data_IF_781669855136
#
_entry.id   IF_781669855136
#
_cell.length_a   1.000
_cell.length_b   1.000
_cell.length_c   1.000
_cell.angle_alpha   90.00
_cell.angle_beta   90.00
_cell.angle_gamma   90.00
#
_symmetry.space_group_name_H-M   'P 1'
#
loop_
_entity.id
_entity.type
_entity.pdbx_description
1 polymer ?
#
# COMPACT_ATOMS: atom_id res chain seq x y z
N UNK A 1 15.61 2.42 3.04
CA UNK A 1 14.34 2.94 2.86
C UNK A 1 14.78 4.22 1.65
N UNK A 2 14.30 3.15 0.30
CA UNK A 2 14.09 4.10 -0.97
C UNK A 2 12.95 5.00 -0.09
N UNK A 3 12.27 6.03 0.17
CA UNK A 3 11.40 7.01 -0.29
C UNK A 3 11.23 7.01 -1.80
N UNK A 4 10.73 6.02 -2.39
CA UNK A 4 10.53 6.37 -4.06
C UNK A 4 9.66 7.30 -4.60
N UNK A 5 9.99 8.14 -5.27
CA UNK A 5 9.07 9.56 -5.60
C UNK A 5 7.87 8.83 -6.77
N UNK A 6 8.06 7.65 -7.32
CA UNK A 6 7.08 7.20 -7.86
C UNK A 6 6.02 7.35 -7.87
N UNK A 7 5.46 6.46 -6.77
CA UNK A 7 3.87 6.25 -6.27
C UNK A 7 3.45 7.86 -5.74
N UNK A 8 4.04 8.74 -5.15
CA UNK A 8 3.50 10.24 -4.59
C UNK A 8 3.48 10.56 -6.46
N UNK A 9 3.99 10.53 -7.39
CA UNK A 9 3.57 11.15 -8.95
C UNK A 9 3.04 10.56 -9.48
N UNK A 10 2.55 9.12 -9.49
CA UNK A 10 1.77 8.56 -10.20
C UNK A 10 0.13 8.63 -9.57
N UNK A 11 0.02 8.79 -8.14
CA UNK A 11 -1.09 8.85 -6.95
C UNK A 11 -1.76 10.39 -7.26
N UNK A 12 -1.00 11.16 -6.98
CA UNK A 12 -0.83 12.82 -7.61
C UNK A 12 -1.77 13.04 -8.70
N UNK A 13 -0.98 12.61 -9.84
CA UNK A 13 -1.17 12.52 -11.15
C UNK A 13 -2.77 11.92 -11.28
N UNK A 14 -3.31 11.07 -10.70
CA UNK A 14 -4.46 10.36 -11.06
C UNK A 14 -5.22 11.27 -10.15
N UNK A 15 -5.41 11.46 -8.60
CA UNK A 15 -6.28 12.05 -8.24
C UNK A 15 -6.57 13.65 -9.05
N UNK A 16 -5.48 14.24 -8.98
CA UNK A 16 -5.60 15.47 -10.16
C UNK A 16 -6.57 15.39 -11.49
N UNK A 17 -6.25 14.20 -12.44
CA UNK A 17 -6.93 13.82 -13.29
C UNK A 17 -8.47 13.56 -12.77
N UNK A 18 -9.08 13.28 -11.99
CA UNK A 18 -10.16 13.03 -11.26
C UNK A 18 -10.49 14.18 -10.91
N UNK A 19 -10.23 15.35 -9.62
CA UNK A 19 -10.57 16.34 -9.05
C UNK A 19 -10.47 17.66 -10.24
N UNK A 20 -9.40 18.08 -11.42
CA UNK A 20 -9.53 19.10 -12.03
C UNK A 20 -10.00 18.09 -13.33
N UNK A 21 -9.48 17.73 -13.99
CA UNK A 21 -9.55 17.23 -15.50
C UNK A 21 -11.42 16.57 -16.00
N UNK A 22 -11.74 15.81 -15.02
CA UNK A 22 -13.40 15.13 -14.97
C UNK A 22 -14.66 16.39 -14.64
N UNK A 23 -13.89 17.24 -13.93
CA UNK A 23 -14.92 18.40 -13.86
C UNK A 23 -15.71 19.15 -14.86
N UNK A 24 -14.25 19.30 -15.74
CA UNK A 24 -14.83 20.21 -16.68
C UNK A 24 -15.78 19.41 -17.98
N UNK A 25 -15.62 18.20 -18.41
CA UNK A 25 -15.79 17.11 -19.11
C UNK A 25 -17.07 16.73 -18.62
N UNK A 26 -17.93 17.07 -17.00
CA UNK A 26 -19.03 16.64 -16.99
C UNK A 26 -20.03 16.98 -17.74
N UNK A 27 -20.98 16.06 -18.26
CA UNK A 27 -22.16 16.54 -19.03
C UNK A 27 -23.34 17.65 -18.41
N UNK A 28 -23.45 18.33 -19.50
CA UNK A 28 -24.35 19.57 -19.06
C UNK A 28 -25.53 18.86 -18.96
N UNK A 29 -26.03 19.42 -17.65
CA UNK A 29 -27.48 18.66 -17.06
C UNK A 29 -27.70 19.60 -16.01
N UNK A 30 -28.85 19.59 -15.50
CA UNK A 30 -29.83 20.29 -14.15
C UNK A 30 -28.30 19.95 -12.72
N UNK A 31 -28.02 19.01 -12.80
CA UNK A 31 -27.20 18.23 -11.77
C UNK A 31 -25.52 18.69 -12.07
N UNK A 32 -25.27 19.15 -13.17
CA UNK A 32 -24.00 19.44 -13.35
C UNK A 32 -22.88 19.96 -11.38
N UNK A 33 -23.52 20.97 -11.28
CA UNK A 33 -22.62 21.35 -10.14
C UNK A 33 -22.26 19.98 -9.28
N UNK A 34 -23.31 19.66 -8.58
CA UNK A 34 -23.57 18.16 -7.97
C UNK A 34 -22.25 17.42 -8.51
N UNK A 35 -22.45 16.68 -9.61
CA UNK A 35 -21.39 15.75 -10.46
C UNK A 35 -20.04 16.32 -10.04
N UNK A 36 -19.79 17.63 -10.44
CA UNK A 36 -18.35 18.43 -10.29
C UNK A 36 -18.14 18.45 -8.73
N UNK A 37 -18.63 18.79 -7.78
CA UNK A 37 -18.58 18.63 -6.39
C UNK A 37 -18.17 17.68 -5.80
N UNK A 38 -19.27 16.25 -6.38
CA UNK A 38 -18.96 15.33 -5.99
C UNK A 38 -17.96 14.71 -6.34
N UNK A 39 -17.43 15.08 -7.98
CA UNK A 39 -15.58 14.46 -8.32
C UNK A 39 -14.24 15.50 -7.60
N UNK A 40 -14.74 16.47 -7.33
CA UNK A 40 -13.71 17.11 -6.84
C UNK A 40 -13.28 16.94 -4.95
N UNK A 41 -14.48 16.69 -4.44
CA UNK A 41 -14.83 15.81 -3.08
C UNK A 41 -13.82 14.66 -2.95
N UNK A 42 -14.28 13.79 -3.72
CA UNK A 42 -13.90 12.38 -3.75
C UNK A 42 -12.31 12.19 -4.52
N UNK A 43 -11.95 13.39 -5.06
CA UNK A 43 -10.58 13.27 -5.56
C UNK A 43 -9.93 13.91 -4.18
N UNK A 44 -10.32 14.76 -3.77
CA UNK A 44 -9.46 15.72 -2.39
C UNK A 44 -9.25 14.17 -1.03
N UNK A 45 -10.30 13.97 -1.22
CA UNK A 45 -10.17 12.72 0.13
C UNK A 45 -9.66 11.62 0.20
N UNK A 46 -9.76 10.90 -0.87
CA UNK A 46 -9.33 9.86 -1.31
C UNK A 46 -7.77 10.18 -1.95
N UNK A 47 -7.04 11.20 -2.31
CA UNK A 47 -6.02 11.37 -2.23
C UNK A 47 -5.38 11.81 -0.81
N UNK A 48 -5.87 12.26 -0.14
CA UNK A 48 -5.42 12.75 1.37
C UNK A 48 -5.35 11.65 2.28
N UNK A 49 -6.04 10.55 2.47
CA UNK A 49 -6.40 9.74 2.83
C UNK A 49 -5.08 8.48 2.26
N UNK A 50 -4.71 8.48 0.99
CA UNK A 50 -3.51 7.95 0.48
C UNK A 50 -2.23 8.50 1.03
N UNK A 51 -2.32 9.43 1.06
CA UNK A 51 -1.36 10.52 1.36
C UNK A 51 -0.50 10.23 2.19
N UNK A 52 -1.73 10.11 3.56
CA UNK A 52 -1.35 10.18 4.97
C UNK A 52 -1.29 8.73 5.19
N UNK A 53 -1.41 7.20 4.66
CA UNK A 53 -1.42 6.01 5.01
C UNK A 53 0.05 5.54 3.92
N UNK A 54 0.49 6.60 3.14
CA UNK A 54 2.01 6.47 2.37
C UNK A 54 3.10 6.99 3.24
N UNK A 55 2.40 7.93 3.64
CA UNK A 55 3.77 8.68 4.53
C UNK A 55 4.28 8.38 5.99
N UNK A 56 2.39 7.98 6.64
CA UNK A 56 2.87 7.47 8.53
C UNK A 56 4.02 6.11 7.63
N UNK A 57 4.13 5.13 6.55
CA UNK A 57 4.92 4.00 6.12
C UNK A 57 6.77 4.67 6.22
N UNK A 58 6.85 5.59 5.57
CA UNK A 58 7.85 6.29 5.17
C UNK A 58 9.08 6.16 5.99
N UNK A 59 9.26 6.18 7.28
CA UNK A 59 10.13 6.15 8.16
C UNK A 59 9.27 5.38 9.45
N UNK A 60 8.97 4.29 9.40
CA UNK A 60 8.81 3.42 10.31
C UNK A 60 9.44 3.29 11.91
N UNK A 61 9.36 3.32 12.83
CA UNK A 61 9.76 3.15 13.89
C UNK A 61 9.92 1.72 14.14
N UNK A 62 9.05 1.19 14.24
CA UNK A 62 8.80 -0.31 14.57
C UNK A 62 8.28 -1.08 13.57
N UNK A 63 9.16 -2.14 13.38
CA UNK A 63 8.80 -3.31 12.21
C UNK A 63 7.54 -4.34 13.08
N UNK A 64 7.01 -5.30 12.32
CA UNK A 64 6.34 -6.30 12.70
C UNK A 64 6.98 -7.40 13.59
N UNK A 65 6.20 -7.90 14.16
CA UNK A 65 6.99 -8.95 15.87
C UNK A 65 5.84 -9.78 15.00
N UNK A 66 7.00 -10.94 14.55
CA UNK A 66 5.91 -12.40 14.15
C UNK A 66 6.25 -13.96 14.86
N UNK A 67 5.83 -14.73 14.44
CA UNK A 67 5.92 -15.64 15.59
C UNK A 67 7.26 -17.16 14.35
N UNK A 68 7.90 -17.22 14.77
CA UNK A 68 8.76 -18.09 14.46
C UNK A 68 8.41 -18.61 12.72
N UNK A 69 7.51 -19.56 13.16
CA UNK A 69 6.74 -20.45 12.11
C UNK A 69 6.81 -19.97 11.08
N UNK A 70 6.00 -18.44 10.55
CA UNK A 70 5.88 -17.62 10.01
C UNK A 70 7.16 -16.68 9.39
N UNK A 71 7.66 -16.58 10.25
CA UNK A 71 8.92 -16.44 9.20
C UNK A 71 9.68 -17.08 8.53
N UNK A 72 9.79 -18.49 8.65
CA UNK A 72 10.52 -19.41 8.15
C UNK A 72 9.49 -20.05 6.85
N UNK A 73 8.88 -19.53 7.02
CA UNK A 73 7.73 -19.75 5.95
C UNK A 73 7.85 -18.65 5.06
N UNK A 74 7.84 -17.33 5.57
CA UNK A 74 8.33 -15.85 4.61
C UNK A 74 9.50 -16.24 3.43
N UNK A 75 10.50 -16.56 4.73
CA UNK A 75 11.90 -17.31 4.19
C UNK A 75 12.10 -17.80 3.18
N UNK A 76 11.40 -18.83 3.20
CA UNK A 76 11.18 -20.01 1.80
C UNK A 76 10.21 -19.38 0.58
N UNK A 77 9.31 -19.14 0.78
CA UNK A 77 9.01 -18.20 -0.37
C UNK A 77 9.40 -17.16 -0.86
N UNK A 78 9.54 -16.15 -0.12
CA UNK A 78 10.28 -14.75 -0.62
C UNK A 78 11.74 -15.08 -1.20
N UNK A 79 12.39 -16.22 -1.27
CA UNK A 79 13.61 -16.49 -1.69
C UNK A 79 15.01 -15.92 -0.41
N UNK A 80 14.06 -15.39 0.73
CA UNK A 80 15.73 -14.31 1.54
C UNK A 80 15.76 -16.51 2.61
N UNK A 81 16.73 -16.75 2.05
CA UNK A 81 17.27 -17.41 3.22
C UNK A 81 17.85 -16.82 4.63
N UNK A 82 17.27 -17.40 5.95
CA UNK A 82 17.85 -16.87 7.44
C UNK A 82 19.02 -17.37 7.43
N UNK A 83 20.33 -16.80 8.21
CA UNK A 83 21.76 -16.92 8.02
C UNK A 83 21.52 -18.74 8.74
N UNK A 84 20.48 -19.34 9.39
CA UNK A 84 20.12 -20.01 10.68
C UNK A 84 19.45 -21.04 10.36
N UNK A 85 19.02 -21.00 9.13
CA UNK A 85 17.72 -21.97 8.49
C UNK A 85 18.78 -24.01 8.58
N UNK A 86 19.43 -24.20 8.22
CA UNK A 86 20.04 -25.19 8.24
C UNK A 86 20.06 -25.90 9.17
N UNK A 87 20.08 -25.30 10.42
CA UNK A 87 20.16 -25.68 12.07
C UNK A 87 18.54 -25.83 13.18
N UNK A 88 17.43 -25.65 11.70
CA UNK A 88 16.28 -25.88 12.56
C UNK A 88 15.55 -26.94 11.69
N UNK A 89 15.04 -28.21 12.39
CA UNK A 89 14.03 -29.08 12.44
C UNK A 89 13.18 -28.84 12.95
N UNK A 90 11.87 -29.14 12.13
CA UNK A 90 10.72 -28.78 12.37
C UNK A 90 10.48 -30.21 13.37
N UNK A 91 9.65 -30.08 15.10
CA UNK A 91 9.57 -31.04 15.62
C UNK A 91 8.55 -32.31 14.85
N UNK A 92 7.86 -32.08 13.85
CA UNK A 92 7.09 -33.21 13.35
C UNK A 92 8.14 -34.00 12.84
N UNK A 93 9.47 -33.52 12.25
CA UNK A 93 9.93 -34.35 11.40
C UNK A 93 11.27 -35.13 12.69
N UNK A 94 11.18 -34.61 14.04
CA UNK A 94 11.77 -35.66 15.00
C UNK A 94 11.48 -36.40 16.42
N UNK A 95 9.55 -36.39 15.56
CA UNK A 95 9.27 -37.62 16.40
C UNK A 95 8.84 -38.61 15.15
N UNK A 96 9.08 -38.81 13.69
CA UNK A 96 9.13 -39.62 13.02
C UNK A 96 10.07 -40.42 12.67
N UNK A 97 11.42 -40.58 13.96
CA UNK A 97 12.11 -41.16 13.60
C UNK A 97 12.99 -42.06 14.84
#
# INVERSE_FOLDING_TARGET
MAASFIPIIIFTALWAVVGIVLPFLAPKGPNRGIVQCVLILTASTCWLFWLCCYMAQMNPLIGPKLHQNTILIMAREWGNKLPDIDSWVPEEHAVAR
#
